data_IF_321724082064
#
_entry.id   IF_321724082064
#
_cell.length_a   1.000
_cell.length_b   1.000
_cell.length_c   1.000
_cell.angle_alpha   90.00
_cell.angle_beta   90.00
_cell.angle_gamma   90.00
#
_symmetry.space_group_name_H-M   'P 1'
#
loop_
_entity.id
_entity.type
_entity.pdbx_description
1 polymer ?
#
# COMPACT_ATOMS: atom_id res chain seq x y z
N UNK A 1 6.44 -13.05 -9.18
CA UNK A 1 5.22 -13.23 -10.51
C UNK A 1 6.16 -12.31 -11.10
N UNK A 2 5.76 -12.39 -12.74
CA UNK A 2 6.14 -11.94 -14.27
C UNK A 2 4.24 -11.86 -14.72
N UNK A 3 4.11 -10.60 -14.55
CA UNK A 3 2.96 -10.19 -15.89
C UNK A 3 3.12 -9.86 -16.87
N UNK A 4 2.06 -9.87 -17.99
CA UNK A 4 2.00 -9.51 -18.83
C UNK A 4 1.23 -7.84 -19.48
N UNK A 5 1.40 -6.70 -20.40
CA UNK A 5 1.02 -5.59 -20.59
C UNK A 5 -0.22 -5.49 -20.02
N UNK A 6 -1.08 -6.37 -19.85
CA UNK A 6 -2.63 -6.52 -18.90
C UNK A 6 -3.07 -6.68 -17.84
N UNK A 7 -2.03 -7.73 -17.28
CA UNK A 7 -1.55 -7.52 -16.08
C UNK A 7 -2.05 -9.19 -15.52
N UNK A 8 -1.84 -9.78 -16.60
CA UNK A 8 -2.33 -11.10 -16.37
C UNK A 8 -1.03 -11.73 -16.31
N UNK A 9 -0.86 -12.49 -15.35
CA UNK A 9 0.46 -13.68 -14.45
C UNK A 9 0.91 -14.48 -15.63
N UNK A 10 2.23 -14.02 -16.10
CA UNK A 10 2.95 -15.39 -17.30
C UNK A 10 3.84 -16.27 -16.76
N UNK A 11 4.41 -16.04 -15.33
CA UNK A 11 5.30 -16.40 -14.83
C UNK A 11 5.07 -16.00 -12.95
N UNK A 12 5.39 -17.12 -12.26
CA UNK A 12 6.16 -17.07 -10.88
C UNK A 12 6.52 -18.28 -10.33
N UNK A 13 7.49 -17.87 -9.09
CA UNK A 13 8.01 -18.84 -8.50
C UNK A 13 7.64 -19.29 -8.19
N UNK A 14 8.07 -20.67 -7.62
CA UNK A 14 7.41 -22.03 -6.62
C UNK A 14 6.99 -21.42 -5.32
N UNK A 15 7.73 -20.37 -4.67
CA UNK A 15 7.41 -20.17 -3.23
C UNK A 15 5.91 -19.31 -3.58
N UNK A 16 5.70 -18.10 -4.37
CA UNK A 16 4.49 -17.52 -5.09
C UNK A 16 3.19 -18.57 -5.13
N UNK A 17 3.61 -19.65 -6.31
CA UNK A 17 2.60 -20.73 -6.59
C UNK A 17 2.14 -21.81 -5.36
N UNK A 18 3.07 -21.81 -4.05
CA UNK A 18 2.75 -22.29 -2.95
C UNK A 18 1.75 -21.69 -1.81
N UNK A 19 1.89 -20.26 -2.28
CA UNK A 19 1.47 -19.33 -1.19
C UNK A 19 0.00 -18.53 -1.52
N UNK A 20 -0.27 -18.41 -3.14
CA UNK A 20 -0.91 -17.74 -3.28
C UNK A 20 -2.24 -18.49 -4.29
N UNK A 21 -3.59 -18.16 -3.86
CA UNK A 21 -4.15 -19.01 -4.54
C UNK A 21 -4.50 -19.04 -6.43
N UNK A 22 -3.81 -17.93 -7.03
CA UNK A 22 -3.85 -17.85 -8.30
C UNK A 22 -3.59 -18.93 -8.75
N UNK A 23 -3.51 -18.83 -10.39
CA UNK A 23 -2.98 -19.89 -11.68
C UNK A 23 -2.23 -19.29 -12.83
N UNK A 24 -1.78 -19.72 -13.31
CA UNK A 24 -1.08 -19.38 -14.33
C UNK A 24 -2.05 -18.95 -15.43
N UNK A 25 -2.01 -17.57 -16.11
CA UNK A 25 -3.54 -16.89 -16.81
C UNK A 25 -4.49 -16.48 -16.03
N UNK A 26 -4.07 -16.58 -15.20
CA UNK A 26 -5.43 -15.40 -13.78
C UNK A 26 -4.59 -14.39 -14.08
N UNK A 27 -5.58 -12.65 -13.76
CA UNK A 27 -5.24 -11.37 -13.21
C UNK A 27 -4.18 -11.66 -11.98
N UNK A 28 -3.13 -10.55 -12.08
CA UNK A 28 -2.50 -10.45 -10.91
C UNK A 28 -3.39 -10.03 -9.53
N UNK A 29 -4.86 -9.81 -9.78
CA UNK A 29 -5.41 -8.91 -8.85
C UNK A 29 -5.91 -10.54 -7.99
N UNK A 30 -6.30 -11.33 -8.56
CA UNK A 30 -6.78 -12.62 -8.09
C UNK A 30 -5.64 -13.68 -7.56
N UNK A 31 -4.53 -13.19 -7.87
CA UNK A 31 -3.06 -13.78 -7.45
C UNK A 31 -2.87 -13.08 -5.92
N UNK A 32 -3.05 -11.62 -5.89
CA UNK A 32 -2.88 -11.48 -4.64
C UNK A 32 -4.09 -10.70 -3.81
N UNK A 33 -5.31 -10.91 -3.61
CA UNK A 33 -6.34 -10.78 -3.44
C UNK A 33 -6.70 -11.78 -2.10
N UNK A 34 -5.74 -12.78 -1.87
CA UNK A 34 -5.91 -13.22 -0.37
C UNK A 34 -4.74 -12.65 0.24
N UNK A 35 -3.83 -11.20 -0.08
CA UNK A 35 -3.10 -11.15 0.86
C UNK A 35 -3.57 -9.46 1.22
N UNK A 36 -3.79 -8.99 0.15
CA UNK A 36 -4.32 -7.47 -0.10
C UNK A 36 -5.42 -7.50 0.12
N UNK A 37 -5.96 -5.96 0.90
CA UNK A 37 -7.23 -6.03 1.73
C UNK A 37 -7.91 -4.99 -0.48
N UNK A 38 -6.98 -4.28 -0.72
CA UNK A 38 -7.74 -3.98 -2.48
C UNK A 38 -6.66 -4.18 -2.80
N UNK A 39 -6.41 -5.73 -3.72
CA UNK A 39 -5.41 -5.71 -4.80
C UNK A 39 -5.22 -4.94 -5.83
N UNK A 40 -6.57 -4.54 -6.37
CA UNK A 40 -7.02 -4.12 -7.23
C UNK A 40 -6.69 -2.34 -7.52
N UNK A 41 -6.88 -2.24 -6.54
CA UNK A 41 -6.42 -0.58 -6.12
C UNK A 41 -5.19 -0.08 -6.36
N UNK A 42 -4.05 -1.41 -5.27
CA UNK A 42 -2.69 -1.15 -5.16
C UNK A 42 -2.00 -1.25 -6.68
N UNK A 43 -2.46 -2.37 -7.30
CA UNK A 43 -1.95 -2.56 -8.64
C UNK A 43 -1.91 -1.59 -9.29
N UNK A 44 -3.76 -1.03 -9.33
CA UNK A 44 -3.92 0.08 -10.77
C UNK A 44 -3.26 1.88 -10.22
N UNK A 45 -3.09 1.79 -9.06
CA UNK A 45 -1.87 2.82 -8.33
C UNK A 45 -0.53 2.61 -9.07
N UNK A 46 0.23 1.34 -8.74
CA UNK A 46 1.27 0.73 -9.26
C UNK A 46 1.54 1.28 -10.76
N UNK A 47 0.60 0.70 -11.19
CA UNK A 47 0.53 0.60 -12.81
C UNK A 47 0.69 2.08 -13.34
N UNK A 48 0.14 2.98 -12.89
CA UNK A 48 -0.10 4.40 -13.36
C UNK A 48 1.33 4.80 -13.14
N UNK A 49 1.92 4.86 -12.23
CA UNK A 49 3.19 5.15 -11.68
C UNK A 49 4.45 4.65 -12.76
N UNK A 50 4.41 3.27 -13.39
CA UNK A 50 5.28 2.40 -14.02
C UNK A 50 4.70 3.05 -15.56
N UNK A 51 3.58 4.01 -15.68
CA UNK A 51 3.59 4.49 -17.18
C UNK A 51 4.70 5.78 -17.33
N UNK A 52 5.29 5.87 -16.23
CA UNK A 52 6.00 7.26 -16.37
C UNK A 52 7.58 6.61 -16.23
N UNK A 53 7.63 5.59 -15.20
CA UNK A 53 9.06 5.34 -14.82
C UNK A 53 8.67 3.80 -14.71
N UNK A 54 10.52 3.20 -14.98
CA UNK A 54 10.62 1.67 -14.76
C UNK A 54 10.16 1.11 -13.59
N UNK A 55 10.20 1.61 -12.78
CA UNK A 55 10.18 1.08 -10.96
C UNK A 55 8.55 1.90 -10.25
N UNK A 56 8.58 1.07 -9.37
CA UNK A 56 7.23 1.29 -8.40
C UNK A 56 6.71 0.70 -7.48
N UNK A 57 6.71 1.49 -6.40
CA UNK A 57 7.01 0.55 -5.15
C UNK A 57 5.75 1.30 -4.71
N UNK A 58 4.86 0.05 -3.84
CA UNK A 58 3.99 0.50 -2.77
C UNK A 58 3.84 -0.63 -1.55
N UNK A 59 3.56 0.23 -0.41
CA UNK A 59 3.34 -0.87 1.08
C UNK A 59 1.99 -0.62 1.67
N UNK A 60 1.49 -1.74 2.11
CA UNK A 60 -0.02 -2.33 2.37
C UNK A 60 0.41 -2.62 3.39
N UNK A 61 -0.70 -2.12 4.14
CA UNK A 61 -1.31 -2.65 5.68
C UNK A 61 -1.90 -3.61 5.67
N UNK A 62 -1.87 -4.96 6.16
CA UNK A 62 -2.43 -5.48 6.63
C UNK A 62 -2.57 -6.19 8.11
N UNK A 63 -3.89 -7.42 8.27
CA UNK A 63 -3.90 -7.86 9.28
C UNK A 63 -2.39 -8.51 9.95
N UNK A 64 -1.52 -9.63 8.68
CA UNK A 64 -0.94 -9.88 8.99
C UNK A 64 0.69 -9.33 9.09
N UNK A 65 0.34 -8.16 8.82
CA UNK A 65 1.83 -7.27 9.10
C UNK A 65 1.65 -6.20 7.61
N UNK A 66 3.15 -5.78 7.53
CA UNK A 66 3.19 -4.98 6.46
C UNK A 66 3.89 -5.60 5.44
N UNK A 67 3.62 -5.44 3.80
CA UNK A 67 3.68 -6.10 2.95
C UNK A 67 4.24 -5.03 2.20
N UNK A 68 5.43 -4.95 1.45
CA UNK A 68 6.30 -4.27 0.64
C UNK A 68 5.95 -5.08 -1.21
N UNK A 69 5.53 -4.57 -1.61
CA UNK A 69 5.62 -4.42 -3.37
C UNK A 69 5.97 -3.58 -4.27
N UNK A 70 7.10 -4.12 -4.69
CA UNK A 70 7.75 -3.66 -6.24
C UNK A 70 7.56 -3.88 -6.63
N UNK A 71 7.34 -3.23 -8.05
CA UNK A 71 7.22 -3.60 -9.24
C UNK A 71 8.16 -2.92 -10.34
N UNK A 72 8.98 -3.81 -11.03
CA UNK A 72 9.82 -3.23 -12.42
C UNK A 72 9.17 -3.38 -13.83
N UNK A 73 9.71 -2.59 -14.72
CA UNK A 73 8.62 -2.97 -15.88
C UNK A 73 10.08 -3.74 -16.14
N UNK A 74 10.27 -4.96 -16.98
CA UNK A 74 10.86 -5.70 -18.08
C UNK A 74 10.77 -5.52 -19.51
N UNK A 75 10.94 -4.73 -20.53
CA UNK A 75 11.24 -4.33 -21.66
C UNK A 75 9.94 -3.27 -21.73
N UNK A 76 8.96 -4.12 -22.81
CA UNK A 76 7.88 -2.88 -23.09
C UNK A 76 6.40 -3.50 -22.54
N UNK A 77 6.73 -4.81 -22.71
CA UNK A 77 5.32 -5.74 -22.34
C UNK A 77 5.17 -6.41 -21.05
N UNK A 78 6.65 -6.53 -19.90
CA UNK A 78 5.98 -7.22 -18.74
C UNK A 78 6.45 -6.69 -17.88
N UNK A 79 5.37 -6.52 -16.33
CA UNK A 79 6.26 -6.14 -15.27
C UNK A 79 6.22 -7.54 -14.24
N UNK A 80 7.54 -7.42 -13.59
CA UNK A 80 8.02 -8.23 -12.39
C UNK A 80 7.76 -7.73 -11.00
N UNK A 81 7.06 -8.73 -10.15
CA UNK A 81 6.18 -7.74 -9.08
C UNK A 81 6.92 -8.98 -8.15
N UNK A 82 7.16 -8.52 -6.91
CA UNK A 82 7.58 -8.80 -6.15
C UNK A 82 6.83 -8.66 -4.87
N UNK A 83 6.92 -9.80 -3.49
CA UNK A 83 5.44 -9.58 -2.57
C UNK A 83 6.57 -9.96 -1.86
N UNK A 84 7.16 -9.04 -0.71
CA UNK A 84 8.02 -8.91 0.23
C UNK A 84 6.88 -8.52 1.81
N UNK A 85 7.21 -9.96 3.02
CA UNK A 85 6.43 -9.21 4.11
C UNK A 85 7.87 -8.57 4.91
N UNK A 86 7.47 -7.56 5.30
CA UNK A 86 8.23 -6.78 6.28
C UNK A 86 8.39 -7.23 7.87
N UNK A 87 9.06 -8.38 7.94
CA UNK A 87 9.21 -8.68 9.40
C UNK A 87 9.82 -7.51 9.79
N UNK A 88 9.03 -7.10 11.26
CA UNK A 88 9.92 -6.48 12.25
C UNK A 88 10.34 -7.06 13.50
N UNK A 89 10.93 -7.12 13.91
CA UNK A 89 11.39 -8.00 14.94
C UNK A 89 10.48 -8.10 16.56
N UNK A 90 9.93 -9.05 17.45
CA UNK A 90 8.83 -9.04 18.03
C UNK A 90 8.75 -8.17 18.70
N UNK A 91 8.61 -7.15 18.97
CA UNK A 91 8.70 -6.00 20.58
C UNK A 91 7.37 -4.55 20.15
N UNK A 92 7.19 -4.72 19.27
CA UNK A 92 6.29 -3.48 19.53
C UNK A 92 4.97 -3.42 18.72
N UNK A 93 3.73 -4.18 19.64
CA UNK A 93 2.30 -4.39 19.80
C UNK A 93 1.87 -3.62 19.04
N UNK A 94 1.86 -2.63 18.34
CA UNK A 94 0.70 -1.83 17.08
C UNK A 94 1.09 -1.10 15.66
N UNK A 95 2.29 -0.91 15.96
CA UNK A 95 3.60 -0.44 14.51
C UNK A 95 4.62 -0.42 14.54
N UNK A 96 5.62 -1.78 13.92
CA UNK A 96 6.98 -2.36 14.33
C UNK A 96 7.63 -0.96 13.08
N UNK A 97 7.17 -0.31 11.83
CA UNK A 97 7.80 0.36 11.02
C UNK A 97 7.93 1.27 11.09
N UNK A 98 9.45 1.68 10.71
CA UNK A 98 9.99 3.45 10.14
C UNK A 98 8.90 3.92 9.09
N UNK A 99 7.81 3.20 8.54
CA UNK A 99 7.21 3.93 7.59
C UNK A 99 6.00 4.68 8.54
N UNK A 100 5.89 5.99 8.65
CA UNK A 100 4.42 6.91 9.36
C UNK A 100 3.12 6.30 8.65
N UNK A 101 2.76 6.00 10.15
CA UNK A 101 1.20 5.03 10.03
C UNK A 101 0.64 5.23 10.97
N UNK A 102 -0.74 5.23 10.11
CA UNK A 102 -2.39 5.84 11.38
C UNK A 102 -2.95 4.82 11.00
N UNK A 103 -3.92 4.88 11.64
CA UNK A 103 -5.03 3.66 11.79
C UNK A 103 -6.34 4.94 12.17
N UNK A 104 -6.96 4.78 11.34
CA UNK A 104 -8.68 5.62 11.41
C UNK A 104 -9.50 4.99 11.39
N UNK A 105 -10.68 5.71 12.52
CA UNK A 105 -11.82 5.07 12.58
C UNK A 105 -12.91 5.63 11.05
N UNK A 106 -13.80 5.41 10.88
CA UNK A 106 -14.60 5.63 9.98
C UNK A 106 -15.03 7.00 9.98
N UNK A 107 -15.27 7.47 11.32
CA UNK A 107 -15.46 8.76 11.50
C UNK A 107 -14.36 9.75 11.86
N UNK A 108 -13.26 9.35 11.45
CA UNK A 108 -12.20 9.49 10.57
C UNK A 108 -11.18 10.51 12.46
N UNK A 109 -11.76 9.62 13.06
CA UNK A 109 -10.70 9.32 14.65
C UNK A 109 -9.57 8.59 14.07
N UNK A 110 -8.57 9.30 14.82
CA UNK A 110 -6.94 8.63 14.63
C UNK A 110 -7.14 7.55 15.96
N UNK A 111 -7.17 6.05 15.76
CA UNK A 111 -7.16 4.55 16.46
C UNK A 111 -5.68 4.96 17.29
N UNK A 112 -4.51 4.46 16.59
CA UNK A 112 -3.13 4.83 17.00
C UNK A 112 -2.11 4.92 15.90
N UNK A 113 -1.26 5.20 16.10
CA UNK A 113 -0.09 6.18 15.20
C UNK A 113 1.18 5.27 16.07
N UNK A 114 1.94 4.80 14.52
CA UNK A 114 2.99 4.65 15.33
C UNK A 114 4.46 5.97 15.44
N UNK A 115 5.56 5.40 15.86
CA UNK A 115 6.61 6.31 16.35
C UNK A 115 6.69 7.11 15.07
N UNK A 116 7.12 6.60 14.23
CA UNK A 116 7.73 7.23 13.17
C UNK A 116 6.18 8.63 12.40
N UNK A 117 5.17 8.23 12.70
CA UNK A 117 4.04 9.00 12.60
C UNK A 117 3.99 9.89 13.38
N UNK A 118 4.33 9.45 14.71
CA UNK A 118 4.03 10.73 15.89
C UNK A 118 5.66 11.89 15.57
N UNK A 119 6.85 11.50 14.94
CA UNK A 119 7.81 12.33 14.40
C UNK A 119 7.04 12.95 13.41
N UNK A 120 6.46 13.07 12.71
CA UNK A 120 6.21 13.51 11.28
C UNK A 120 5.09 14.48 11.72
N UNK A 121 3.98 14.11 12.38
CA UNK A 121 2.83 14.51 12.58
C UNK A 121 2.67 15.43 14.08
N UNK A 122 3.70 14.98 14.65
CA UNK A 122 3.41 15.99 16.63
C UNK A 122 2.31 14.45 16.86
N UNK A 123 2.60 14.71 18.28
CA UNK A 123 1.65 14.25 19.05
C UNK A 123 0.07 14.13 19.72
N UNK A 124 0.11 15.28 19.03
CA UNK A 124 -1.34 16.07 19.61
C UNK A 124 -2.37 15.45 17.98
N UNK A 125 -2.15 14.77 17.05
CA UNK A 125 -3.16 14.44 15.86
C UNK A 125 -4.30 13.28 16.48
N UNK A 126 -5.33 13.86 16.82
CA UNK A 126 -6.79 13.02 17.03
C UNK A 126 -7.64 12.94 16.28
N UNK A 127 -7.75 13.60 15.25
CA UNK A 127 -8.09 13.64 13.95
C UNK A 127 -7.68 13.65 12.71
N UNK A 128 -7.95 12.96 11.80
CA UNK A 128 -7.63 12.87 10.08
C UNK A 128 -7.70 13.80 9.82
N UNK A 129 -8.88 14.91 9.85
CA UNK A 129 -9.35 16.41 9.06
C UNK A 129 -8.21 16.93 9.80
N UNK A 130 -7.37 16.79 11.06
CA UNK A 130 -6.33 17.65 11.65
C UNK A 130 -5.07 17.85 10.64
N UNK A 131 -5.20 16.56 9.82
CA UNK A 131 -3.69 16.68 9.07
C UNK A 131 -4.11 16.76 7.81
N UNK A 132 -4.78 17.70 7.36
CA UNK A 132 -5.05 18.04 5.97
C UNK A 132 -5.82 19.43 5.98
N UNK A 133 -5.13 20.56 5.24
CA UNK A 133 -5.22 21.77 5.45
C UNK A 133 -6.30 22.08 4.82
N UNK A 134 -7.37 21.15 4.17
CA UNK A 134 -8.74 21.98 3.56
C UNK A 134 -9.49 21.05 4.44
N UNK A 135 -9.34 20.87 5.79
CA UNK A 135 -10.49 20.43 6.76
C UNK A 135 -11.51 19.21 6.00
N UNK A 136 -11.51 18.89 4.79
CA UNK A 136 -12.36 17.93 4.28
C UNK A 136 -11.35 16.98 3.95
N UNK A 137 -11.44 15.58 4.24
CA UNK A 137 -11.02 14.07 3.62
C UNK A 137 -11.65 13.98 2.53
N UNK A 138 -11.12 13.93 1.42
CA UNK A 138 -12.17 13.43 0.42
C UNK A 138 -11.36 11.75 -0.36
N UNK A 139 -12.89 11.06 0.07
CA UNK A 139 -12.25 9.37 -0.21
C UNK A 139 -12.12 9.26 -1.70
N UNK A 140 -11.24 8.05 -2.32
CA UNK A 140 -11.12 7.72 -3.74
C UNK A 140 -10.55 9.09 -4.18
N UNK A 141 -9.53 10.22 -3.21
CA UNK A 141 -9.30 11.24 -3.68
C UNK A 141 -7.72 11.68 -3.13
N UNK A 142 -6.56 12.40 -4.15
CA UNK A 142 -5.19 12.49 -3.48
C UNK A 142 -5.95 13.66 -2.31
N UNK A 143 -5.39 13.42 -1.44
CA UNK A 143 -5.01 13.91 0.27
C UNK A 143 -4.06 14.49 0.11
N UNK A 144 -3.71 16.07 0.49
CA UNK A 144 -2.60 16.74 1.04
C UNK A 144 -2.65 16.78 2.81
N UNK A 145 -1.59 15.91 3.09
CA UNK A 145 -0.85 15.95 4.21
C UNK A 145 0.08 17.08 4.69
N UNK A 146 -0.22 18.00 5.87
CA UNK A 146 0.74 19.08 5.99
C UNK A 146 1.59 17.74 7.29
N UNK A 147 3.32 17.80 7.32
CA UNK A 147 3.77 17.22 7.84
C UNK A 147 4.94 18.71 8.27
N UNK A 148 5.69 18.29 9.12
CA UNK A 148 6.89 19.15 10.24
C UNK A 148 7.70 19.54 8.97
N UNK A 149 8.04 18.63 7.67
CA UNK A 149 9.31 18.89 7.08
C UNK A 149 9.05 19.13 5.51
N UNK A 150 7.06 19.08 5.19
CA UNK A 150 6.74 19.39 3.99
C UNK A 150 5.50 18.54 3.59
N UNK A 151 5.07 19.60 3.03
CA UNK A 151 3.33 18.70 2.36
C UNK A 151 3.27 17.38 1.93
N UNK A 152 3.09 16.51 1.79
CA UNK A 152 3.01 14.83 0.75
C UNK A 152 1.49 14.44 0.29
N UNK A 153 0.78 14.32 -0.25
CA UNK A 153 -0.02 13.73 -1.15
C UNK A 153 -0.21 11.98 -0.69
N UNK A 154 -1.68 11.96 -0.15
CA UNK A 154 -1.61 11.01 0.44
C UNK A 154 -2.98 10.13 -0.53
N UNK A 155 -3.39 8.77 -0.92
CA UNK A 155 -4.89 8.60 -1.27
C UNK A 155 -5.64 7.47 -0.03
N UNK A 156 -6.54 8.15 -0.21
CA UNK A 156 -7.75 6.99 1.13
C UNK A 156 -8.45 6.65 0.36
N UNK A 157 -8.71 5.57 0.02
CA UNK A 157 -9.62 3.94 -0.65
C UNK A 157 -10.88 4.33 0.28
N UNK A 158 -12.04 3.98 0.11
CA UNK A 158 -13.04 3.78 0.63
C UNK A 158 -13.04 2.10 0.82
N UNK A 159 -13.24 1.49 1.97
CA UNK A 159 -13.40 0.04 2.22
C UNK A 159 -15.09 0.00 2.46
N UNK A 160 -16.06 -0.90 0.98
CA UNK A 160 -17.27 -1.23 0.96
C UNK A 160 -17.31 -2.12 2.35
N UNK A 161 -17.67 -1.28 3.43
CA UNK A 161 -18.46 -2.45 4.55
C UNK A 161 -20.29 -2.95 3.80
#
# INVERSE_FOLDING_TARGET
MITNDIGIVVGANQSAQAVLPGSMGDSLTIWLSAKLPDAAMVISKMRRILLAQSYAEDIVLTEDGHWRIPAWQQGRSRILWRLERLSFQDGETNFPSRIASIRVAANGTIRDLNQAARDVLGSHATQLCHLNDSKKLTWNAINTIETRARSAGFFCPQSRG
#
